data_IF_055777100604
#
_entry.id   IF_055777100604
#
_cell.length_a   1.000
_cell.length_b   1.000
_cell.length_c   1.000
_cell.angle_alpha   90.00
_cell.angle_beta   90.00
_cell.angle_gamma   90.00
#
_symmetry.space_group_name_H-M   'P 1'
#
loop_
_entity.id
_entity.type
_entity.pdbx_description
1 polymer ?
#
# COMPACT_ATOMS: atom_id res chain seq x y z
N UNK A 1 11.31 27.22 11.54
CA UNK A 1 11.23 25.96 10.99
C UNK A 1 9.95 25.73 10.63
N UNK A 2 9.73 25.51 9.32
CA UNK A 2 7.87 25.81 9.17
C UNK A 2 7.82 24.03 9.52
N UNK A 3 6.39 23.93 9.50
CA UNK A 3 5.67 22.77 9.64
C UNK A 3 6.00 21.20 8.62
N UNK A 4 6.20 21.29 7.35
CA UNK A 4 6.77 20.62 6.00
C UNK A 4 7.81 19.72 5.99
N UNK A 5 8.68 20.40 7.52
CA UNK A 5 9.75 19.19 7.12
C UNK A 5 9.36 18.12 8.18
N UNK A 6 8.36 17.91 8.99
CA UNK A 6 8.85 16.61 9.56
C UNK A 6 7.71 15.44 9.57
N UNK A 7 8.15 15.11 7.65
CA UNK A 7 7.56 14.23 7.31
C UNK A 7 8.64 13.68 6.13
N UNK A 8 9.85 14.69 6.16
CA UNK A 8 11.06 14.11 4.91
C UNK A 8 11.89 13.81 5.75
N UNK A 9 11.80 11.99 6.11
CA UNK A 9 12.37 11.37 6.57
C UNK A 9 13.38 11.07 5.16
N UNK A 10 14.67 10.56 5.59
CA UNK A 10 15.22 10.28 4.53
C UNK A 10 15.12 8.28 4.13
N UNK A 11 15.67 7.75 2.89
CA UNK A 11 15.23 6.76 2.62
C UNK A 11 15.35 5.40 3.70
N UNK A 12 16.51 5.15 4.42
CA UNK A 12 17.15 5.03 5.29
C UNK A 12 16.56 4.39 6.94
N UNK A 13 15.95 5.70 7.01
CA UNK A 13 15.01 5.91 7.91
C UNK A 13 13.16 5.21 7.84
N UNK A 14 13.11 5.74 6.41
CA UNK A 14 11.69 4.83 5.94
C UNK A 14 11.58 3.44 6.05
N UNK A 15 12.89 2.61 5.36
CA UNK A 15 13.17 1.07 5.30
C UNK A 15 13.14 1.26 6.90
N UNK A 16 13.77 1.89 7.88
CA UNK A 16 13.48 1.28 9.31
C UNK A 16 12.38 1.51 10.27
N UNK A 17 11.12 2.22 9.49
CA UNK A 17 9.72 2.53 10.01
C UNK A 17 9.00 1.34 9.19
N UNK A 18 9.53 1.01 8.17
CA UNK A 18 8.54 -0.20 7.46
C UNK A 18 9.12 -1.34 8.24
N UNK A 19 10.06 -1.94 8.38
CA UNK A 19 10.77 -2.70 9.39
C UNK A 19 10.14 -2.84 10.57
N UNK A 20 10.01 -2.05 11.37
CA UNK A 20 9.56 -1.81 12.77
C UNK A 20 8.49 -1.71 12.82
N UNK A 21 7.44 -1.47 11.55
CA UNK A 21 6.13 -1.39 11.69
C UNK A 21 5.43 -3.05 11.55
N UNK A 22 6.33 -4.10 10.83
CA UNK A 22 6.27 -5.29 10.25
C UNK A 22 6.37 -6.14 11.58
N UNK A 23 7.27 -5.89 12.36
CA UNK A 23 8.00 -6.23 13.72
C UNK A 23 6.54 -6.22 14.45
N UNK A 24 6.42 -4.67 14.62
CA UNK A 24 5.41 -4.29 15.62
C UNK A 24 3.93 -4.97 15.17
N UNK A 25 3.44 -5.35 14.32
CA UNK A 25 2.57 -6.12 13.49
C UNK A 25 2.16 -7.96 13.89
N UNK A 26 3.43 -8.44 13.84
CA UNK A 26 4.02 -9.77 13.62
C UNK A 26 3.79 -9.54 15.31
N UNK A 27 3.95 -8.90 16.25
CA UNK A 27 3.79 -8.93 17.94
C UNK A 27 2.42 -9.22 18.14
N UNK A 28 1.72 -8.23 17.40
CA UNK A 28 0.04 -8.04 17.99
C UNK A 28 -0.22 -8.85 17.75
N UNK A 29 -0.54 -9.60 15.92
CA UNK A 29 -0.55 -11.16 15.82
C UNK A 29 -0.23 -12.29 16.57
N UNK A 30 0.89 -12.33 17.38
CA UNK A 30 1.31 -13.00 18.62
C UNK A 30 0.03 -13.35 19.81
N UNK A 31 -0.18 -11.80 20.21
CA UNK A 31 -0.74 -11.34 20.97
C UNK A 31 -2.30 -11.90 21.34
N UNK A 32 -3.00 -11.63 19.76
CA UNK A 32 -4.18 -12.31 19.20
C UNK A 32 -4.29 -13.22 19.46
N UNK A 33 -3.62 -14.17 18.76
CA UNK A 33 -3.48 -15.96 18.71
C UNK A 33 -3.32 -16.63 19.81
N UNK A 34 -2.63 -15.69 21.08
CA UNK A 34 -1.99 -16.11 22.26
C UNK A 34 -3.60 -15.92 23.13
N UNK A 35 -4.57 -15.24 22.63
CA UNK A 35 -5.74 -14.74 23.36
C UNK A 35 -5.47 -13.33 24.39
N UNK A 36 -4.26 -13.09 24.54
CA UNK A 36 -4.07 -12.08 25.65
C UNK A 36 -4.11 -11.04 25.14
N UNK A 37 -4.61 -10.11 23.90
CA UNK A 37 -4.41 -9.06 23.23
C UNK A 37 -5.53 -8.00 24.18
N UNK A 38 -4.99 -6.65 24.17
CA UNK A 38 -6.17 -6.14 24.94
C UNK A 38 -6.88 -5.54 23.93
N UNK A 39 -7.42 -4.39 24.09
CA UNK A 39 -8.35 -3.92 22.82
C UNK A 39 -7.68 -3.06 22.24
N UNK A 40 -6.94 -2.06 22.76
CA UNK A 40 -6.18 -1.73 22.09
C UNK A 40 -4.64 -1.96 21.03
N UNK A 41 -4.63 -3.15 21.23
CA UNK A 41 -3.52 -4.05 20.80
C UNK A 41 -4.24 -4.37 19.16
N UNK A 42 -5.69 -4.86 19.87
CA UNK A 42 -6.80 -5.13 18.52
C UNK A 42 -6.76 -3.88 17.37
N UNK A 43 -7.17 -2.75 18.14
CA UNK A 43 -7.14 -1.96 17.18
C UNK A 43 -5.45 -1.49 16.38
N UNK A 44 -4.78 -1.80 17.30
CA UNK A 44 -3.06 -1.17 16.68
C UNK A 44 -3.24 -2.36 15.65
N UNK A 45 -3.63 -3.45 15.34
CA UNK A 45 -2.97 -4.67 14.20
C UNK A 45 -3.90 -3.90 13.48
N UNK A 46 -5.25 -4.15 13.55
CA UNK A 46 -6.13 -3.44 12.12
C UNK A 46 -5.24 -2.01 11.68
N UNK A 47 -4.91 -1.15 12.08
CA UNK A 47 -4.31 0.31 11.43
C UNK A 47 -3.14 -0.15 10.59
N UNK A 48 -2.11 -1.20 11.68
CA UNK A 48 -1.05 -1.69 10.97
C UNK A 48 -0.44 -2.47 9.61
N UNK A 49 -2.00 -3.26 9.97
CA UNK A 49 -2.32 -3.90 8.70
C UNK A 49 -3.23 -3.50 7.28
N UNK A 50 -3.69 -2.35 7.86
CA UNK A 50 -3.96 -1.40 6.79
C UNK A 50 -3.07 -0.57 5.84
N UNK A 51 -2.31 0.21 7.12
CA UNK A 51 -0.69 0.78 6.77
C UNK A 51 0.04 -0.35 5.62
N UNK A 52 0.11 -1.56 5.58
CA UNK A 52 0.75 -2.52 4.95
C UNK A 52 0.47 -3.00 3.95
N UNK A 53 -0.76 -3.33 3.61
CA UNK A 53 -1.57 -3.34 2.37
C UNK A 53 -1.77 -2.45 1.75
N UNK A 54 -2.31 -1.40 2.29
CA UNK A 54 -1.80 0.13 1.07
C UNK A 54 -0.47 0.37 1.04
N UNK A 55 0.92 0.06 1.66
CA UNK A 55 2.15 0.21 0.97
C UNK A 55 1.97 -0.66 0.04
N UNK A 56 2.08 -1.87 0.08
CA UNK A 56 2.33 -2.98 -0.66
C UNK A 56 1.49 -2.89 -1.99
N UNK A 57 0.46 -2.12 -2.11
CA UNK A 57 -0.03 -1.87 -3.12
C UNK A 57 0.71 -0.73 -3.68
N UNK A 58 0.81 0.13 -3.39
CA UNK A 58 1.50 1.11 -4.06
C UNK A 58 3.15 0.90 -4.72
N UNK A 59 3.45 -0.04 -3.84
CA UNK A 59 4.63 -0.86 -4.53
C UNK A 59 3.95 -1.42 -6.21
N UNK A 60 3.23 -2.03 -5.91
CA UNK A 60 2.92 -2.91 -7.15
C UNK A 60 2.29 -1.66 -8.14
N UNK A 61 1.57 -0.74 -7.95
CA UNK A 61 1.31 -0.12 -9.01
C UNK A 61 2.03 0.42 -9.74
N UNK A 62 3.38 1.05 -9.04
CA UNK A 62 4.30 1.61 -9.30
C UNK A 62 5.24 0.59 -10.36
N UNK A 63 5.61 -0.67 -9.86
CA UNK A 63 6.03 -1.75 -10.98
C UNK A 63 4.86 -1.65 -11.91
N UNK A 64 3.58 -2.04 -12.04
CA UNK A 64 3.05 -2.23 -13.16
C UNK A 64 2.80 -1.12 -14.65
N UNK A 65 3.37 0.12 -14.06
CA UNK A 65 3.09 1.49 -14.26
C UNK A 65 4.19 1.79 -15.19
N UNK A 66 5.71 0.94 -14.28
CA UNK A 66 6.76 1.13 -15.06
C UNK A 66 7.16 -0.49 -16.49
N UNK A 67 5.93 -1.54 -15.94
CA UNK A 67 5.59 -1.98 -16.91
C UNK A 67 5.29 -1.96 -18.11
N UNK A 68 4.34 -1.03 -17.56
CA UNK A 68 3.49 -0.45 -18.98
C UNK A 68 4.13 0.20 -20.06
N UNK A 69 5.06 1.37 -19.19
CA UNK A 69 6.29 2.06 -19.89
C UNK A 69 7.09 1.46 -20.91
N UNK A 70 7.48 0.06 -20.49
CA UNK A 70 8.29 -0.30 -21.14
C UNK A 70 8.13 -1.64 -22.23
N UNK A 71 6.36 -1.04 -22.88
CA UNK A 71 5.36 -1.63 -23.36
C UNK A 71 5.23 -3.36 -23.24
N UNK A 72 5.22 -3.88 -21.71
CA UNK A 72 5.04 -5.23 -21.68
C UNK A 72 3.71 -5.05 -21.08
N UNK A 73 2.83 -6.09 -20.50
CA UNK A 73 1.93 -6.20 -20.11
C UNK A 73 1.21 -6.49 -18.37
N UNK A 74 0.83 -5.20 -18.15
CA UNK A 74 0.35 -4.99 -16.85
C UNK A 74 -0.77 -6.05 -16.44
N UNK A 75 -0.24 -6.57 -14.92
CA UNK A 75 -1.16 -7.76 -14.20
C UNK A 75 -2.31 -6.23 -13.13
N UNK A 76 -3.59 -6.55 -13.69
CA UNK A 76 -4.81 -6.21 -12.93
C UNK A 76 -5.44 -7.19 -12.23
N UNK A 77 -5.99 -7.35 -10.83
CA UNK A 77 -6.75 -8.34 -10.34
C UNK A 77 -8.51 -7.46 -10.39
N UNK A 78 -9.34 -8.34 -11.21
CA UNK A 78 -10.52 -8.30 -11.92
C UNK A 78 -10.97 -8.74 -10.71
N UNK A 79 -12.26 -8.10 -10.24
CA UNK A 79 -13.47 -8.88 -9.31
C UNK A 79 -14.70 -7.86 -9.78
N UNK A 80 -15.67 -9.45 -10.27
CA UNK A 80 -16.83 -9.09 -10.91
C UNK A 80 -17.63 -7.76 -10.54
N UNK A 81 -17.49 -7.43 -9.16
CA UNK A 81 -18.46 -6.79 -8.25
C UNK A 81 -18.42 -5.00 -8.35
N UNK A 82 -17.68 -4.82 -8.61
CA UNK A 82 -16.92 -3.01 -8.40
C UNK A 82 -16.50 -2.19 -9.59
N UNK A 83 -17.13 -1.24 -9.72
CA UNK A 83 -16.69 -0.22 -10.81
C UNK A 83 -15.35 0.70 -10.20
N UNK A 84 -14.76 1.34 -11.27
CA UNK A 84 -13.34 1.41 -10.82
C UNK A 84 -13.70 2.65 -9.86
N UNK A 85 -13.44 2.85 -8.13
CA UNK A 85 -13.34 3.79 -7.65
C UNK A 85 -12.47 3.70 -7.34
N UNK A 86 -11.24 3.84 -7.71
CA UNK A 86 -9.37 3.90 -7.22
C UNK A 86 -9.83 3.93 -5.65
N UNK A 87 -9.99 2.38 -4.87
CA UNK A 87 -9.83 2.36 -3.34
C UNK A 87 -8.82 0.84 -3.05
N UNK A 88 -7.89 1.47 -2.51
CA UNK A 88 -7.10 0.66 -1.27
C UNK A 88 -6.53 -0.84 -2.24
N UNK A 89 -7.05 -1.11 -3.62
CA UNK A 89 -6.94 -2.36 -4.03
C UNK A 89 -5.52 -1.83 -5.45
N UNK A 90 -4.17 -2.14 -5.22
CA UNK A 90 -3.05 -1.69 -6.37
C UNK A 90 -3.61 -2.23 -7.74
N UNK A 91 -4.99 -1.85 -8.23
CA UNK A 91 -5.25 -1.30 -9.57
C UNK A 91 -4.44 -0.20 -10.49
N UNK A 92 -4.04 -0.25 -11.73
CA UNK A 92 -3.15 0.98 -12.30
C UNK A 92 -4.50 1.69 -12.67
N UNK A 93 -4.47 3.07 -13.41
CA UNK A 93 -5.50 4.26 -13.33
C UNK A 93 -5.45 3.86 -14.63
N UNK A 94 -6.60 2.65 -15.39
CA UNK A 94 -7.46 2.39 -16.55
C UNK A 94 -8.61 3.49 -17.17
N UNK A 95 -8.75 4.91 -15.91
CA UNK A 95 -9.18 5.78 -16.41
C UNK A 95 -8.77 7.04 -16.58
N UNK A 96 -7.53 7.63 -17.08
CA UNK A 96 -6.69 8.36 -17.69
C UNK A 96 -6.71 7.99 -19.15
N UNK A 97 -8.35 8.89 -20.38
CA UNK A 97 -7.97 7.89 -21.44
C UNK A 97 -6.71 8.04 -22.05
N UNK A 98 -6.51 7.03 -22.93
CA UNK A 98 -5.66 6.64 -24.39
C UNK A 98 -5.51 7.97 -24.81
N UNK A 99 -4.72 8.88 -24.65
CA UNK A 99 -4.58 10.23 -25.71
C UNK A 99 -4.08 9.32 -27.15
N UNK A 100 -4.80 8.83 -27.80
CA UNK A 100 -4.69 7.83 -29.18
C UNK A 100 -4.48 9.33 -30.15
N UNK A 101 -3.19 9.46 -30.41
CA UNK A 101 -2.54 9.98 -31.37
C UNK A 101 -3.05 9.41 -32.54
N UNK A 102 -4.07 10.06 -33.48
CA UNK A 102 -4.98 10.24 -34.63
C UNK A 102 -3.67 10.74 -35.24
N UNK A 103 -2.68 9.63 -36.32
CA UNK A 103 -2.14 10.39 -37.53
C UNK A 103 -3.19 9.95 -38.60
#
# INVERSE_FOLDING_TARGET
MTSDDRNKRNPETLGAIGKVTLEKLASLSSKIRDDVATEADRVNHEILSEIVALASNRVSVEKNESILKEGGSAWTERTESHYPHIRLHGGALEDDPLKMMIR
#
